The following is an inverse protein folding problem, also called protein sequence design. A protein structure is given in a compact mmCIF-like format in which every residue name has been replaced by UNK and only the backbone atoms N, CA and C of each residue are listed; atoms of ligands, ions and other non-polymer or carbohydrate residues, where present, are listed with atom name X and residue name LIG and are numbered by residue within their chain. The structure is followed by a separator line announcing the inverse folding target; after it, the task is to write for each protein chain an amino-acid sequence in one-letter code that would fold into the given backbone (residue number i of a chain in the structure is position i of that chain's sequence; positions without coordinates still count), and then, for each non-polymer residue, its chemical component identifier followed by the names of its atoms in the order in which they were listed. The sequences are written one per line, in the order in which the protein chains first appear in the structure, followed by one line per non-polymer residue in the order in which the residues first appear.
data_IF_427787516432
#
_entry.id   IF_427787516432
#
_cell.length_a   1.000
_cell.length_b   1.000
_cell.length_c   1.000
_cell.angle_alpha   90.00
_cell.angle_beta   90.00
_cell.angle_gamma   90.00
#
_symmetry.space_group_name_H-M   'P 1'
#
loop_
_entity.id
_entity.type
_entity.pdbx_description
1 polymer ?
#
# COMPACT_ATOMS: atom_id res chain seq x y z
N UNK A 1 -11.89 -20.59 -28.34
CA UNK A 1 -10.91 -19.88 -27.33
C UNK A 1 -10.77 -21.20 -26.68
N UNK A 2 -9.57 -21.67 -26.26
CA UNK A 2 -9.03 -23.01 -25.28
C UNK A 2 -8.35 -21.75 -23.85
N UNK A 3 -9.38 -23.10 -22.95
CA UNK A 3 -9.12 -22.79 -21.61
C UNK A 3 -7.53 -21.96 -21.14
N UNK A 4 -7.04 -20.73 -20.39
CA UNK A 4 -5.88 -20.67 -19.88
C UNK A 4 -5.77 -21.05 -18.56
N UNK A 5 -4.29 -21.49 -18.28
CA UNK A 5 -4.10 -21.99 -16.98
C UNK A 5 -3.50 -20.26 -16.64
N UNK A 6 -4.34 -19.61 -15.14
CA UNK A 6 -3.65 -19.14 -14.63
C UNK A 6 -3.02 -19.95 -13.21
N UNK A 7 -1.91 -18.88 -12.27
CA UNK A 7 -1.20 -19.56 -11.82
C UNK A 7 -1.67 -18.09 -10.31
N UNK A 8 -2.16 -19.01 -9.56
CA UNK A 8 -2.31 -17.75 -8.27
C UNK A 8 -1.15 -18.15 -7.36
N UNK A 9 -0.44 -16.37 -7.52
CA UNK A 9 1.15 -16.84 -6.74
C UNK A 9 0.59 -16.71 -4.88
N UNK A 10 -0.82 -16.87 -4.26
CA UNK A 10 -0.83 -17.03 -3.04
C UNK A 10 -1.60 -18.67 -3.13
N UNK A 11 -1.59 -19.35 -4.02
CA UNK A 11 -2.48 -20.56 -4.18
C UNK A 11 -3.91 -21.05 -3.48
N UNK A 12 -4.56 -19.37 -3.64
CA UNK A 12 -5.71 -19.28 -3.72
C UNK A 12 -6.83 -19.63 -4.35
N UNK A 13 -6.54 -19.43 -5.76
CA UNK A 13 -7.58 -20.00 -6.67
C UNK A 13 -6.53 -21.27 -7.24
N UNK A 14 -8.05 -22.12 -7.66
CA UNK A 14 -7.73 -23.43 -8.70
C UNK A 14 -8.16 -23.51 -9.43
N UNK A 15 -7.56 -23.64 -10.91
CA UNK A 15 -8.03 -24.01 -12.25
C UNK A 15 -8.80 -25.67 -12.04
N UNK A 16 -9.75 -25.92 -13.19
CA UNK A 16 -10.48 -27.32 -12.73
C UNK A 16 -9.39 -28.23 -13.81
N UNK A 17 -8.62 -28.96 -12.72
CA UNK A 17 -7.48 -29.95 -13.78
C UNK A 17 -8.50 -30.92 -14.31
N UNK A 18 -7.57 -31.05 -15.68
CA UNK A 18 -8.38 -32.76 -15.65
C UNK A 18 -7.98 -34.13 -15.13
N UNK A 19 -9.06 -34.65 -15.42
CA UNK A 19 -8.60 -36.37 -14.65
C UNK A 19 -10.17 -36.92 -14.95
N UNK A 20 -10.05 -38.54 -14.42
CA UNK A 20 -11.33 -39.09 -14.18
C UNK A 20 -11.64 -38.78 -13.04
N UNK A 21 -13.13 -38.75 -13.24
CA UNK A 21 -14.20 -38.53 -12.07
C UNK A 21 -15.34 -39.85 -12.40
N UNK A 22 -14.96 -40.38 -10.77
CA UNK A 22 -15.88 -41.45 -10.72
C UNK A 22 -17.28 -41.64 -10.52
N UNK A 23 -18.14 -42.77 -10.89
CA UNK A 23 -19.47 -42.63 -10.97
C UNK A 23 -19.77 -41.76 -9.78
N UNK A 24 -20.61 -41.09 -9.59
CA UNK A 24 -21.20 -40.70 -8.92
C UNK A 24 -20.55 -39.86 -7.61
N UNK A 25 -19.51 -39.43 -8.06
CA UNK A 25 -18.68 -37.72 -7.85
C UNK A 25 -18.45 -37.03 -9.22
N UNK A 26 -18.28 -35.97 -8.50
CA UNK A 26 -18.34 -34.63 -8.52
C UNK A 26 -16.77 -33.80 -8.78
N UNK A 27 -16.11 -32.68 -9.87
CA UNK A 27 -15.28 -32.04 -9.65
C UNK A 27 -16.04 -30.56 -9.71
N UNK A 28 -15.21 -29.74 -9.22
CA UNK A 28 -15.63 -28.20 -8.89
C UNK A 28 -14.22 -27.67 -9.37
N UNK A 29 -14.09 -26.52 -9.96
CA UNK A 29 -13.39 -25.72 -10.10
C UNK A 29 -13.43 -24.77 -11.44
N UNK A 30 -12.35 -23.52 -11.17
CA UNK A 30 -12.36 -22.32 -12.11
C UNK A 30 -12.17 -22.51 -13.69
N UNK A 31 -12.73 -22.71 -15.00
CA UNK A 31 -11.78 -22.42 -16.14
C UNK A 31 -12.08 -20.83 -16.69
N UNK A 32 -11.09 -20.45 -16.93
CA UNK A 32 -10.61 -19.08 -17.70
C UNK A 32 -10.63 -19.41 -18.99
N UNK A 33 -11.18 -18.05 -19.39
CA UNK A 33 -11.05 -17.75 -21.19
C UNK A 33 -10.65 -16.29 -21.24
N UNK A 34 -9.66 -15.60 -21.90
CA UNK A 34 -9.97 -14.30 -22.56
C UNK A 34 -10.99 -13.97 -22.93
N UNK A 35 -11.89 -12.89 -22.68
CA UNK A 35 -13.14 -12.29 -22.95
C UNK A 35 -13.09 -11.09 -23.58
N UNK A 36 -13.37 -10.36 -24.68
CA UNK A 36 -13.42 -9.29 -25.17
C UNK A 36 -14.45 -8.49 -24.30
N UNK A 37 -14.41 -7.66 -23.59
CA UNK A 37 -15.03 -6.58 -22.57
C UNK A 37 -16.56 -6.29 -23.59
N UNK A 38 -16.46 -5.86 -24.41
CA UNK A 38 -17.42 -5.12 -25.35
C UNK A 38 -18.47 -6.04 -25.50
N UNK A 39 -18.02 -7.43 -26.02
CA UNK A 39 -18.90 -8.28 -25.69
C UNK A 39 -19.46 -9.16 -24.85
N UNK A 40 -21.24 -9.40 -24.39
CA UNK A 40 -21.57 -10.20 -23.22
C UNK A 40 -22.65 -10.97 -23.15
N UNK A 41 -22.21 -11.51 -24.45
CA UNK A 41 -23.22 -13.17 -25.00
C UNK A 41 -21.80 -14.04 -25.03
N UNK A 42 -21.59 -15.25 -24.30
CA UNK A 42 -20.76 -16.37 -24.74
C UNK A 42 -21.30 -17.73 -24.75
N UNK A 43 -21.09 -18.63 -25.34
CA UNK A 43 -21.41 -19.72 -25.25
C UNK A 43 -20.37 -20.77 -24.79
N UNK A 44 -20.40 -21.38 -23.37
CA UNK A 44 -19.38 -22.65 -23.13
C UNK A 44 -19.49 -23.76 -23.69
N UNK A 45 -18.99 -24.13 -24.41
CA UNK A 45 -18.90 -25.64 -25.45
C UNK A 45 -18.34 -26.36 -24.53
N UNK A 46 -18.78 -27.59 -23.63
CA UNK A 46 -18.39 -28.42 -23.23
C UNK A 46 -18.43 -30.41 -24.07
N UNK A 47 -17.42 -30.44 -24.01
CA UNK A 47 -17.64 -31.71 -25.32
C UNK A 47 -16.80 -32.96 -23.90
N UNK A 48 -17.72 -33.75 -23.81
CA UNK A 48 -17.67 -35.04 -22.94
C UNK A 48 -17.29 -36.14 -23.91
N UNK A 49 -16.07 -36.81 -23.75
CA UNK A 49 -15.35 -38.19 -24.39
C UNK A 49 -15.57 -39.21 -23.77
N UNK A 50 -16.10 -40.16 -23.95
CA UNK A 50 -15.86 -41.58 -22.92
C UNK A 50 -15.45 -42.25 -23.86
N UNK A 51 -14.34 -42.65 -23.15
CA UNK A 51 -12.82 -43.59 -23.45
C UNK A 51 -13.57 -44.82 -24.38
N UNK A 52 -13.21 -44.57 -25.56
CA UNK A 52 -13.60 -45.81 -26.70
C UNK A 52 -14.74 -45.16 -27.57
N UNK A 53 -15.45 -44.65 -27.58
CA UNK A 53 -16.19 -44.42 -28.17
C UNK A 53 -16.49 -42.99 -29.33
N UNK A 54 -16.38 -43.08 -30.82
CA UNK A 54 -16.82 -41.68 -31.60
C UNK A 54 -17.55 -40.95 -31.30
N UNK A 55 -18.72 -41.33 -30.44
CA UNK A 55 -19.59 -39.95 -30.12
C UNK A 55 -19.36 -39.20 -29.25
N UNK A 56 -18.86 -38.08 -29.41
CA UNK A 56 -18.90 -36.98 -28.35
C UNK A 56 -20.56 -36.37 -28.03
N UNK A 57 -20.48 -36.62 -26.67
CA UNK A 57 -21.88 -35.60 -26.44
C UNK A 57 -21.48 -33.64 -26.16
N UNK A 58 -21.94 -32.99 -27.29
CA UNK A 58 -21.85 -31.57 -26.79
C UNK A 58 -22.96 -30.63 -25.84
N UNK A 59 -21.97 -30.38 -25.03
CA UNK A 59 -23.11 -29.51 -24.46
C UNK A 59 -23.10 -27.76 -24.28
N UNK A 60 -23.86 -27.22 -24.72
CA UNK A 60 -23.57 -25.90 -24.53
C UNK A 60 -24.47 -24.96 -23.69
N UNK A 61 -23.41 -24.08 -23.01
CA UNK A 61 -24.08 -23.56 -21.85
C UNK A 61 -23.84 -22.38 -22.17
N UNK A 62 -24.56 -21.06 -22.20
CA UNK A 62 -25.01 -19.61 -22.65
C UNK A 62 -24.56 -18.65 -21.33
N UNK A 63 -23.53 -17.91 -21.77
CA UNK A 63 -22.70 -17.71 -20.73
C UNK A 63 -23.27 -15.60 -20.83
N UNK A 64 -23.96 -14.90 -19.93
CA UNK A 64 -23.88 -13.45 -19.81
C UNK A 64 -22.55 -12.57 -19.46
N UNK A 65 -21.73 -12.19 -19.93
CA UNK A 65 -21.12 -12.04 -19.11
C UNK A 65 -20.96 -10.19 -18.29
N UNK A 66 -22.47 -9.75 -18.98
CA UNK A 66 -23.00 -8.63 -18.12
C UNK A 66 -23.34 -8.77 -16.51
N UNK A 67 -23.57 -9.73 -16.13
CA UNK A 67 -23.55 -11.06 -14.66
C UNK A 67 -22.50 -10.69 -14.10
N UNK A 68 -21.17 -10.40 -14.79
CA UNK A 68 -20.34 -10.14 -13.83
C UNK A 68 -19.76 -8.87 -14.08
N UNK A 69 -19.67 -8.00 -12.70
CA UNK A 69 -19.29 -6.35 -12.96
C UNK A 69 -17.88 -6.76 -12.77
N UNK A 70 -17.36 -5.66 -13.72
CA UNK A 70 -15.46 -5.36 -13.51
C UNK A 70 -15.83 -4.33 -12.25
N UNK A 71 -14.58 -4.91 -11.37
CA UNK A 71 -14.31 -4.32 -10.20
C UNK A 71 -13.17 -3.89 -9.79
N UNK A 72 -12.30 -3.92 -10.71
CA UNK A 72 -11.00 -3.54 -10.93
C UNK A 72 -10.26 -2.12 -9.95
N UNK A 73 -11.58 -1.04 -10.29
CA UNK A 73 -11.61 0.11 -9.77
C UNK A 73 -11.39 0.20 -7.74
N UNK A 74 -12.50 -0.80 -7.47
CA UNK A 74 -12.94 -0.93 -6.53
C UNK A 74 -11.92 -1.62 -5.70
N UNK A 75 -10.94 -2.77 -6.42
CA UNK A 75 -9.67 -3.16 -5.61
C UNK A 75 -8.81 -2.26 -5.05
N UNK A 76 -8.37 -1.18 -6.34
CA UNK A 76 -7.28 -0.09 -6.26
C UNK A 76 -7.82 0.79 -5.30
N UNK A 77 -9.10 1.22 -5.14
CA UNK A 77 -9.74 1.97 -4.14
C UNK A 77 -9.51 1.19 -2.85
N UNK A 78 -9.72 0.04 -2.71
CA UNK A 78 -9.27 -0.45 -1.53
C UNK A 78 -7.76 -0.47 -1.27
N UNK A 79 -7.07 -1.20 -1.90
CA UNK A 79 -5.05 -0.50 -1.45
C UNK A 79 -4.88 1.06 -1.61
N UNK A 80 -6.07 2.04 -1.80
CA UNK A 80 -5.06 3.72 -1.66
C UNK A 80 -6.03 3.77 -0.82
N UNK A 81 -6.90 3.15 -0.04
CA UNK A 81 -7.91 3.38 1.53
C UNK A 81 -6.41 2.75 2.23
N UNK A 82 -6.32 1.53 2.03
CA UNK A 82 -5.21 0.94 2.87
C UNK A 82 -3.62 2.36 3.27
N UNK A 83 -3.56 2.27 2.27
CA UNK A 83 -2.03 3.14 2.09
C UNK A 83 -2.39 4.46 2.86
N UNK A 84 -3.54 4.96 2.70
CA UNK A 84 -3.84 6.54 3.28
C UNK A 84 -4.38 5.71 4.81
N UNK A 85 -4.69 5.22 5.17
CA UNK A 85 -4.95 5.27 6.50
C UNK A 85 -4.04 4.66 7.31
N UNK A 86 -2.92 3.86 6.88
CA UNK A 86 -1.94 3.38 7.41
C UNK A 86 -0.74 4.17 7.68
N UNK A 87 -0.53 4.99 6.82
CA UNK A 87 0.88 5.90 6.49
C UNK A 87 0.72 7.26 6.57
N UNK A 88 -0.48 7.88 6.30
CA UNK A 88 -0.65 9.43 6.05
C UNK A 88 -1.94 9.84 6.91
N UNK A 89 -2.07 11.15 7.31
CA UNK A 89 -2.91 11.57 8.27
C UNK A 89 -4.57 11.89 7.31
N UNK A 90 -5.04 11.50 6.79
CA UNK A 90 -6.64 10.94 6.36
C UNK A 90 -6.71 12.19 5.19
N UNK A 91 -6.11 13.39 5.12
CA UNK A 91 -5.98 13.82 4.18
C UNK A 91 -5.03 14.47 3.36
N UNK A 92 -4.63 12.94 2.94
CA UNK A 92 -4.15 13.26 1.74
C UNK A 92 -4.95 13.25 0.10
N UNK A 93 -4.74 13.73 -0.62
CA UNK A 93 -5.60 14.02 -1.35
C UNK A 93 -5.43 12.72 -2.45
N UNK A 94 -6.28 11.84 -2.90
CA UNK A 94 -5.75 10.57 -3.52
C UNK A 94 -6.71 11.27 -4.64
N UNK A 95 -5.67 11.10 -5.95
CA UNK A 95 -6.06 11.87 -7.61
C UNK A 95 -6.26 13.48 -7.34
N UNK A 96 -5.30 14.04 -7.68
CA UNK A 96 -5.56 14.62 -8.71
C UNK A 96 -6.85 16.14 -9.19
N UNK A 97 -6.88 16.69 -8.11
CA UNK A 97 -7.61 18.06 -8.02
C UNK A 97 -7.39 18.65 -5.97
N UNK A 98 -6.95 19.87 -6.51
CA UNK A 98 -7.31 20.62 -6.36
C UNK A 98 -6.43 21.16 -4.19
N UNK A 99 -5.34 21.09 -4.22
CA UNK A 99 -5.00 21.38 -3.07
C UNK A 99 -5.55 23.15 -2.44
N UNK A 100 -6.27 22.94 -1.35
CA UNK A 100 -6.95 24.22 -0.87
C UNK A 100 -5.75 24.15 1.28
N UNK A 101 -5.16 25.00 1.40
CA UNK A 101 -4.56 24.68 2.60
C UNK A 101 -4.94 25.14 3.76
N UNK A 102 -4.62 24.02 4.73
CA UNK A 102 -5.02 24.28 6.06
C UNK A 102 -3.69 24.97 7.52
N UNK A 103 -4.14 26.06 7.49
CA UNK A 103 -3.01 26.44 8.58
C UNK A 103 -2.70 26.01 9.80
N UNK A 104 -1.78 25.98 10.17
CA UNK A 104 -0.84 25.26 11.38
C UNK A 104 -1.18 26.56 12.77
N UNK A 105 -1.89 26.02 13.88
CA UNK A 105 -1.45 26.72 14.97
C UNK A 105 -2.29 25.71 16.46
N UNK A 106 -1.41 25.69 17.38
CA UNK A 106 -2.10 25.13 18.79
C UNK A 106 -1.84 23.41 18.78
N UNK A 107 -0.91 23.45 19.82
CA UNK A 107 -0.49 22.38 20.93
C UNK A 107 -1.96 21.45 21.43
N UNK A 108 -1.68 20.74 21.18
CA UNK A 108 -3.19 19.67 21.31
C UNK A 108 -3.00 17.93 20.69
N UNK A 109 -3.35 17.37 21.74
CA UNK A 109 -3.14 16.11 21.53
C UNK A 109 -4.07 15.87 20.35
N UNK A 110 -3.58 14.89 19.64
CA UNK A 110 -4.33 14.55 18.06
C UNK A 110 -5.18 13.34 18.39
N UNK A 111 -6.38 13.87 18.69
CA UNK A 111 -7.42 12.81 18.93
C UNK A 111 -7.55 12.83 17.26
N UNK A 112 -7.59 11.40 16.77
CA UNK A 112 -7.70 11.12 15.37
C UNK A 112 -9.18 11.07 15.25
N UNK A 113 -9.66 11.99 14.26
CA UNK A 113 -10.88 12.21 14.10
C UNK A 113 -11.02 11.39 12.52
N UNK A 114 -12.01 10.15 13.71
CA UNK A 114 -12.51 9.11 12.70
C UNK A 114 -14.06 9.46 12.83
N UNK A 115 -14.36 10.68 11.49
CA UNK A 115 -15.75 10.91 11.17
C UNK A 115 -15.66 10.12 9.82
N UNK A 116 -16.58 9.64 9.15
CA UNK A 116 -18.14 9.59 9.98
C UNK A 116 -18.88 8.62 9.49
N UNK A 117 -19.40 7.57 10.03
CA UNK A 117 -20.08 6.22 9.39
C UNK A 117 -21.79 6.67 8.29
N UNK A 118 -21.03 6.75 7.38
CA UNK A 118 -22.22 6.73 6.56
C UNK A 118 -22.75 5.79 6.24
N UNK A 119 -24.33 5.52 6.24
CA UNK A 119 -25.58 4.94 6.03
C UNK A 119 -26.34 4.53 5.20
N UNK A 120 -25.81 3.84 4.22
CA UNK A 120 -26.56 2.65 4.08
C UNK A 120 -26.13 1.76 2.86
N UNK A 121 -26.00 0.41 3.18
CA UNK A 121 -26.15 -0.62 2.22
C UNK A 121 -25.07 -0.92 1.16
N UNK A 122 -24.12 -0.40 1.14
CA UNK A 122 -22.83 -1.24 0.62
C UNK A 122 -21.76 -1.84 1.34
N UNK A 123 -22.41 -3.16 1.24
CA UNK A 123 -21.56 -3.93 2.74
C UNK A 123 -20.59 -4.94 2.42
N UNK A 124 -20.19 -4.91 0.82
CA UNK A 124 -18.85 -5.62 0.18
C UNK A 124 -17.49 -5.60 0.09
N UNK A 125 -17.36 -4.19 0.23
CA UNK A 125 -16.03 -3.53 -0.15
C UNK A 125 -15.23 -2.42 0.79
N UNK A 126 -15.10 -3.66 2.15
CA UNK A 126 -13.88 -2.74 3.28
C UNK A 126 -13.46 -4.23 3.23
N UNK A 127 -12.14 -2.48 4.21
CA UNK A 127 -11.08 -3.70 5.23
C UNK A 127 -11.44 -4.20 6.22
N UNK A 128 -11.04 -5.57 6.40
CA UNK A 128 -11.16 -6.14 7.34
C UNK A 128 -9.79 -5.61 8.63
N UNK A 129 -8.82 -4.94 7.92
CA UNK A 129 -7.57 -4.75 8.38
C UNK A 129 -8.22 -3.81 9.84
N UNK A 130 -7.14 -4.05 10.88
CA UNK A 130 -7.26 -3.37 12.33
C UNK A 130 -6.55 -1.56 11.63
N UNK A 131 -6.97 -0.97 11.53
CA UNK A 131 -6.70 0.59 11.41
C UNK A 131 -5.38 1.14 12.46
N UNK A 132 -5.99 0.90 13.61
CA UNK A 132 -5.45 1.16 14.38
C UNK A 132 -4.09 0.56 14.87
N UNK A 133 -4.12 -0.70 15.00
CA UNK A 133 -2.95 -1.46 15.04
C UNK A 133 -1.87 -1.46 13.61
N UNK A 134 -2.43 -1.19 12.90
CA UNK A 134 -1.58 -1.17 11.22
C UNK A 134 -0.73 0.06 11.56
N UNK A 135 -1.44 1.01 12.23
CA UNK A 135 -0.96 2.59 11.63
C UNK A 135 -0.07 2.61 13.09
N UNK A 136 -0.31 2.01 14.39
CA UNK A 136 0.24 2.01 15.28
C UNK A 136 1.78 1.19 15.01
N UNK A 137 1.55 0.17 14.18
CA UNK A 137 3.07 -0.61 14.12
C UNK A 137 3.95 -0.20 12.50
N UNK A 138 3.42 1.28 11.79
CA UNK A 138 3.78 1.68 10.79
C UNK A 138 4.80 2.87 12.25
N UNK A 139 4.06 3.53 12.90
CA UNK A 139 4.39 4.88 13.58
C UNK A 139 5.69 4.36 14.75
N UNK A 140 6.04 2.70 15.13
CA UNK A 140 6.85 2.13 15.65
C UNK A 140 7.55 2.34 15.23
N UNK A 141 8.18 1.44 13.57
CA UNK A 141 8.82 1.75 12.86
C UNK A 141 9.58 2.81 12.23
N UNK A 142 8.52 3.95 12.09
CA UNK A 142 9.49 5.62 12.10
C UNK A 142 9.83 5.56 13.38
N UNK A 143 9.27 5.32 14.66
CA UNK A 143 10.19 6.02 15.88
C UNK A 143 11.64 5.28 16.29
N UNK A 144 11.37 3.86 15.42
CA UNK A 144 12.96 3.36 15.82
C UNK A 144 13.89 3.65 14.20
N UNK A 145 13.19 3.79 13.39
CA UNK A 145 14.16 4.52 12.52
C UNK A 145 14.80 6.28 12.66
N UNK A 146 13.86 6.69 13.04
CA UNK A 146 14.07 8.13 13.59
C UNK A 146 15.28 7.85 14.65
N UNK A 147 15.11 7.13 15.53
CA UNK A 147 16.09 6.71 16.59
C UNK A 147 17.55 6.60 15.99
N UNK A 148 17.57 5.87 15.10
CA UNK A 148 18.68 5.16 14.56
C UNK A 148 19.40 5.34 13.30
N UNK A 149 18.50 6.74 12.55
CA UNK A 149 19.16 7.64 11.56
C UNK A 149 20.24 8.42 12.05
N UNK A 150 20.47 8.72 13.11
CA UNK A 150 21.56 9.77 13.17
C UNK A 150 22.39 9.02 13.95
N UNK A 151 23.80 9.90 13.52
CA UNK A 151 25.19 9.20 13.79
C UNK A 151 25.90 9.33 15.03
N UNK A 152 25.81 10.69 16.19
CA UNK A 152 26.07 11.41 17.40
C UNK A 152 24.76 11.93 18.11
N UNK A 153 23.54 11.90 17.48
CA UNK A 153 22.56 12.81 18.24
C UNK A 153 21.64 11.58 18.24
N UNK A 154 21.17 11.01 19.56
CA UNK A 154 20.23 9.81 19.49
C UNK A 154 18.44 10.81 20.13
N UNK A 155 17.66 10.47 19.66
CA UNK A 155 16.59 11.50 19.96
C UNK A 155 15.50 10.59 21.09
N UNK A 156 15.41 11.17 21.82
CA UNK A 156 14.11 10.33 22.67
C UNK A 156 12.92 10.07 22.51
N UNK A 157 12.04 8.77 22.74
CA UNK A 157 10.78 8.54 21.44
C UNK A 157 9.73 9.60 21.37
N UNK A 158 9.89 10.44 22.84
CA UNK A 158 8.76 11.70 22.62
C UNK A 158 9.23 13.09 21.14
N UNK A 159 10.55 13.16 20.94
CA UNK A 159 11.20 13.83 20.56
C UNK A 159 11.54 13.06 18.85
N UNK A 160 11.22 11.57 18.32
CA UNK A 160 11.12 11.02 17.45
C UNK A 160 9.70 10.52 17.22
N UNK A 161 8.69 10.97 18.48
CA UNK A 161 7.70 10.61 17.83
C UNK A 161 7.00 11.88 17.44
N UNK A 162 7.42 13.27 17.91
CA UNK A 162 7.12 15.01 16.89
C UNK A 162 8.04 14.53 15.75
N UNK A 163 8.98 13.97 15.56
CA UNK A 163 9.81 14.34 14.19
C UNK A 163 8.61 12.98 13.27
N UNK A 164 8.43 11.75 13.41
CA UNK A 164 7.82 11.39 12.68
C UNK A 164 6.17 12.00 12.21
N UNK A 165 5.88 12.74 13.40
CA UNK A 165 3.91 13.12 13.32
C UNK A 165 4.20 14.44 12.40
N UNK A 166 5.63 15.13 12.53
CA UNK A 166 5.43 16.31 11.92
C UNK A 166 5.62 15.97 9.92
N UNK A 167 6.66 14.80 9.82
CA UNK A 167 6.63 14.50 8.75
C UNK A 167 5.61 13.73 7.93
N UNK A 168 4.92 12.86 8.65
CA UNK A 168 3.33 12.72 8.12
C UNK A 168 2.55 13.69 8.11
N UNK A 169 2.43 14.44 8.76
CA UNK A 169 2.08 15.67 8.14
C UNK A 169 1.80 16.11 7.17
N UNK A 170 3.17 16.66 7.23
CA UNK A 170 3.66 17.26 5.24
C UNK A 170 3.53 16.25 4.19
N UNK A 171 4.08 14.80 4.22
CA UNK A 171 4.15 14.22 3.18
C UNK A 171 2.54 13.60 3.42
N UNK A 172 1.57 13.86 3.95
CA UNK A 172 -0.50 13.85 3.60
C UNK A 172 -0.41 14.65 2.68
N UNK A 173 0.00 15.95 2.81
CA UNK A 173 -0.45 16.93 1.43
C UNK A 173 0.27 16.73 0.49
N UNK A 174 1.25 16.26 0.00
CA UNK A 174 2.07 16.17 -1.16
C UNK A 174 1.47 14.56 -1.72
N UNK A 175 1.75 13.68 -1.48
CA UNK A 175 1.77 12.39 -1.64
C UNK A 175 0.87 12.00 -2.16
N UNK A 176 1.58 11.37 -3.62
CA UNK A 176 1.03 10.69 -4.83
C UNK A 176 0.85 9.33 -4.78
N UNK A 177 -0.32 8.42 -4.61
CA UNK A 177 -0.29 7.29 -4.97
C UNK A 177 -0.97 6.50 -6.05
N UNK A 178 0.26 5.56 -6.93
CA UNK A 178 -0.24 5.15 -8.20
C UNK A 178 -0.57 3.65 -7.56
N UNK A 179 -1.29 2.79 -8.16
CA UNK A 179 -1.84 1.72 -8.26
C UNK A 179 -1.85 0.87 -9.30
N UNK A 180 -1.51 -0.09 -9.64
CA UNK A 180 -1.61 -1.19 -10.97
C UNK A 180 -2.13 -2.72 -9.54
N UNK A 181 -3.07 -3.05 -10.64
CA UNK A 181 -3.36 -4.06 -10.60
C UNK A 181 -2.46 -5.52 -11.12
N UNK A 182 -1.72 -5.94 -10.68
CA UNK A 182 -0.83 -7.15 -10.72
C UNK A 182 -1.51 -8.30 -10.98
N UNK A 183 -2.63 -8.79 -10.25
CA UNK A 183 -3.60 -10.13 -10.17
C UNK A 183 -4.81 -9.75 -9.78
N UNK A 184 -6.08 -9.86 -10.37
CA UNK A 184 -7.00 -9.84 -9.57
C UNK A 184 -7.70 -11.17 -9.75
N UNK A 185 -8.36 -12.10 -8.13
CA UNK A 185 -8.89 -13.01 -8.32
C UNK A 185 -10.39 -13.29 -7.71
N UNK A 186 -11.49 -13.89 -7.78
CA UNK A 186 -12.51 -14.22 -7.16
C UNK A 186 -12.43 -13.66 -5.42
N UNK A 187 -11.32 -14.19 -4.85
CA UNK A 187 -10.64 -14.20 -3.71
C UNK A 187 -9.64 -13.47 -3.14
N UNK A 188 -8.71 -12.85 -4.49
CA UNK A 188 -7.52 -12.62 -3.81
C UNK A 188 -7.01 -11.40 -4.84
N UNK A 189 -6.42 -10.79 -4.56
CA UNK A 189 -5.60 -9.52 -5.33
C UNK A 189 -4.72 -9.40 -5.13
N UNK A 190 -3.51 -8.88 -6.09
CA UNK A 190 -2.03 -8.10 -5.92
C UNK A 190 -1.66 -7.08 -6.53
N UNK A 191 -1.87 -5.90 -5.88
CA UNK A 191 -1.48 -4.46 -6.33
C UNK A 191 -0.12 -3.91 -6.18
N UNK A 192 0.51 -3.01 -6.77
CA UNK A 192 1.29 -2.65 -6.85
C UNK A 192 1.47 -1.38 -7.01
N UNK A 193 2.18 -1.00 -5.61
CA UNK A 193 1.95 0.63 -4.87
C UNK A 193 3.12 1.45 -5.17
N UNK A 194 2.50 2.30 -5.99
CA UNK A 194 3.86 3.41 -6.02
C UNK A 194 3.76 5.06 -5.68
N UNK A 195 4.57 4.74 -4.79
CA UNK A 195 4.37 6.27 -4.20
C UNK A 195 5.13 7.36 -4.35
N UNK A 196 4.75 8.67 -4.86
CA UNK A 196 5.23 9.64 -4.89
C UNK A 196 5.49 10.56 -3.91
N UNK A 197 6.88 10.84 -2.82
CA UNK A 197 6.45 11.01 -1.21
C UNK A 197 7.82 11.69 -1.31
N UNK A 198 7.97 12.62 0.06
CA UNK A 198 9.39 13.34 0.67
C UNK A 198 10.28 11.91 1.35
N UNK A 199 11.61 12.58 0.48
CA UNK A 199 12.49 11.45 0.73
C UNK A 199 13.40 12.58 1.74
N UNK A 200 14.14 11.37 2.71
CA UNK A 200 14.97 12.53 3.60
C UNK A 200 16.07 12.89 2.36
N UNK A 201 16.76 12.10 2.22
CA UNK A 201 17.97 12.16 1.26
C UNK A 201 18.28 13.41 0.15
N UNK A 202 16.53 13.96 0.04
CA UNK A 202 15.91 15.37 -0.93
C UNK A 202 16.53 16.56 0.24
N UNK A 203 16.05 16.65 0.86
CA UNK A 203 15.78 17.52 2.09
C UNK A 203 17.31 18.98 1.76
N UNK A 204 17.37 19.65 1.83
CA UNK A 204 18.37 20.71 1.87
C UNK A 204 18.73 20.88 3.64
N UNK A 205 19.61 19.26 4.15
CA UNK A 205 20.17 19.56 5.06
C UNK A 205 21.32 20.08 4.98
N UNK A 206 21.87 20.65 4.22
CA UNK A 206 23.31 21.23 4.11
C UNK A 206 22.89 22.41 4.47
N UNK A 207 21.88 23.37 3.84
CA UNK A 207 21.92 24.81 4.24
C UNK A 207 21.39 24.37 5.93
N UNK A 208 20.96 24.07 6.25
CA UNK A 208 20.52 23.92 8.16
C UNK A 208 21.60 23.37 8.70
N UNK A 209 23.15 22.51 8.11
CA UNK A 209 23.99 22.53 8.43
C UNK A 209 24.77 24.00 8.82
N UNK A 210 24.95 25.02 7.59
CA UNK A 210 25.74 25.96 7.48
C UNK A 210 24.88 27.16 8.22
N UNK A 211 23.94 26.85 8.16
CA UNK A 211 23.39 27.78 9.43
C UNK A 211 23.47 27.60 10.92
N UNK A 212 23.53 26.42 11.36
CA UNK A 212 24.09 26.52 12.25
C UNK A 212 25.87 26.79 12.55
N UNK A 213 26.63 26.23 11.87
CA UNK A 213 27.91 26.49 11.49
C UNK A 213 28.15 27.95 11.72
N UNK A 214 27.41 29.05 11.29
CA UNK A 214 26.95 30.31 11.15
C UNK A 214 26.55 30.90 12.40
N UNK A 215 25.69 30.69 13.41
CA UNK A 215 25.49 30.86 14.59
C UNK A 215 26.37 30.57 15.37
N UNK A 216 27.17 29.63 15.34
CA UNK A 216 28.23 29.22 16.32
C UNK A 216 29.55 29.25 15.83
N UNK A 217 30.31 30.77 14.67
CA UNK A 217 31.39 31.13 14.34
C UNK A 217 32.23 30.95 15.87
N UNK A 218 31.71 31.62 16.18
CA UNK A 218 32.40 32.38 17.75
C UNK A 218 33.03 31.36 19.06
N UNK A 219 32.22 30.40 18.94
CA UNK A 219 32.22 29.19 20.05
C UNK A 219 33.97 28.71 20.08
N UNK A 220 34.42 28.05 20.98
CA UNK A 220 35.61 27.58 21.31
C UNK A 220 34.89 25.88 21.32
N UNK A 221 35.32 25.43 20.16
CA UNK A 221 35.04 23.83 19.98
C UNK A 221 35.92 23.31 19.91
N UNK A 222 36.49 23.44 21.64
CA UNK A 222 37.48 21.76 21.69
C UNK A 222 36.84 20.69 22.03
N UNK A 223 35.64 20.34 22.31
CA UNK A 223 35.25 19.16 22.23
C UNK A 223 33.98 19.01 21.07
N UNK A 224 35.03 18.12 19.68
CA UNK A 224 34.31 17.79 18.80
C UNK A 224 32.98 16.93 18.95
N UNK A 225 33.12 15.91 19.71
CA UNK A 225 32.35 15.11 20.15
C UNK A 225 30.70 15.94 20.28
N UNK A 226 30.73 16.79 21.09
CA UNK A 226 29.93 17.88 21.87
C UNK A 226 29.49 18.41 20.48
N UNK A 227 30.71 19.20 19.94
CA UNK A 227 30.14 19.65 18.49
C UNK A 227 28.97 18.97 17.50
N UNK A 228 29.34 18.23 17.05
CA UNK A 228 28.77 17.00 15.81
C UNK A 228 27.55 16.47 16.92
N UNK A 229 27.23 16.30 17.90
CA UNK A 229 26.03 16.09 18.55
C UNK A 229 25.06 17.41 18.27
N UNK A 230 25.31 18.14 18.82
CA UNK A 230 24.87 19.10 19.03
C UNK A 230 24.30 19.88 17.49
N UNK A 231 25.48 19.79 15.96
CA UNK A 231 24.81 19.77 15.10
C UNK A 231 24.06 19.24 14.05
N UNK A 232 23.67 17.79 14.74
CA UNK A 232 23.09 17.01 14.18
C UNK A 232 21.50 17.02 15.22
N UNK A 233 21.46 17.20 16.59
CA UNK A 233 20.51 17.68 16.88
C UNK A 233 19.64 19.12 16.17
N UNK A 234 20.44 19.88 15.74
CA UNK A 234 19.80 21.43 15.64
C UNK A 234 19.50 20.80 13.78
N UNK A 235 19.95 19.64 13.31
CA UNK A 235 19.38 19.50 11.74
C UNK A 235 18.30 18.62 12.05
N UNK A 236 17.85 17.52 13.27
CA UNK A 236 17.11 17.11 13.38
C UNK A 236 15.59 17.88 14.00
N UNK A 237 15.82 18.67 15.22
CA UNK A 237 15.05 19.63 15.25
C UNK A 237 14.15 20.93 14.07
N UNK A 238 15.20 21.01 13.29
CA UNK A 238 14.44 22.39 12.07
C UNK A 238 14.44 21.49 10.28
N UNK A 239 14.50 20.20 10.50
CA UNK A 239 14.72 19.35 9.12
C UNK A 239 13.06 19.69 8.62
N UNK A 240 12.08 20.00 9.65
CA UNK A 240 10.60 20.00 9.24
C UNK A 240 10.59 21.35 8.31
N UNK A 241 11.00 22.28 8.55
CA UNK A 241 10.97 23.44 7.54
C UNK A 241 11.52 22.99 6.20
N UNK A 242 11.86 22.45 6.00
CA UNK A 242 12.08 21.66 4.46
C UNK A 242 11.08 20.88 3.55
N UNK A 243 10.22 20.73 4.69
CA UNK A 243 9.23 19.62 3.78
C UNK A 243 8.53 20.48 2.87
N UNK A 244 7.68 21.52 2.85
CA UNK A 244 7.28 22.21 1.87
C UNK A 244 7.72 22.50 0.62
N UNK A 245 9.53 22.64 0.33
CA UNK A 245 10.21 22.90 -0.70
C UNK A 245 10.77 21.49 -0.98
N UNK A 246 10.41 20.66 -0.56
CA UNK A 246 11.54 19.34 -0.88
C UNK A 246 10.69 19.18 -2.01
N UNK A 247 11.14 18.35 -3.01
CA UNK A 247 10.53 17.36 -4.50
C UNK A 247 9.79 15.68 -3.59
N UNK A 248 8.92 15.90 -4.26
CA UNK A 248 8.28 14.34 -4.23
C UNK A 248 8.55 13.54 -5.38
N UNK A 249 8.77 12.40 -5.07
CA UNK A 249 9.69 11.76 -5.67
C UNK A 249 9.18 10.05 -5.58
N UNK A 250 9.23 9.03 -6.40
CA UNK A 250 8.98 7.45 -6.12
C UNK A 250 10.58 7.03 -5.61
N UNK A 251 11.10 6.22 -4.32
CA UNK A 251 11.91 6.05 -3.61
C UNK A 251 12.79 5.46 -5.08
N UNK A 252 14.33 5.82 -4.43
CA UNK A 252 15.27 5.50 -5.70
C UNK A 252 15.44 4.12 -5.97
N UNK A 253 15.18 2.76 -4.45
CA UNK A 253 15.92 1.54 -4.84
C UNK A 253 13.96 0.86 -5.30
N UNK A 254 13.22 1.56 -5.53
CA UNK A 254 11.80 1.28 -5.57
C UNK A 254 11.93 0.14 -6.91
N UNK A 255 11.91 -1.32 -7.07
CA UNK A 255 12.52 -1.95 -7.99
C UNK A 255 10.95 -2.16 -8.95
N UNK A 256 11.00 -2.28 -10.20
CA UNK A 256 9.33 -2.67 -10.83
C UNK A 256 8.71 -1.54 -10.87
N UNK A 257 7.20 -2.20 -10.89
CA UNK A 257 5.86 -1.35 -11.41
C UNK A 257 5.69 -0.64 -9.82
N UNK A 258 6.37 -1.32 -8.86
CA UNK A 258 5.84 -0.55 -7.26
C UNK A 258 6.13 -1.91 -6.37
N UNK A 259 5.53 -1.32 -4.79
CA UNK A 259 5.96 -2.08 -3.84
C UNK A 259 4.31 -3.42 -4.30
N UNK A 260 4.92 -4.27 -3.94
CA UNK A 260 3.35 -5.38 -3.83
C UNK A 260 2.83 -5.60 -2.43
N UNK A 261 1.69 -5.68 -2.35
CA UNK A 261 0.78 -5.66 -1.44
C UNK A 261 -0.29 -6.82 -1.79
N UNK A 262 -0.66 -7.55 -1.02
CA UNK A 262 -1.40 -8.52 -1.40
C UNK A 262 -3.02 -8.66 -0.74
N UNK A 263 -3.92 -8.85 -1.34
CA UNK A 263 -5.27 -8.58 -0.98
C UNK A 263 -5.79 -10.04 -0.37
N UNK A 264 -6.65 -10.65 0.71
CA UNK A 264 -7.31 -11.62 0.73
C UNK A 264 -8.70 -11.42 0.81
N UNK A 265 -9.73 -12.28 0.22
CA UNK A 265 -11.52 -11.89 0.54
C UNK A 265 -11.40 -13.32 1.07
N UNK A 266 -12.41 -12.48 2.53
CA UNK A 266 -13.17 -13.44 3.22
C UNK A 266 -14.50 -13.94 2.51
N UNK A 267 -14.43 -15.41 2.79
CA UNK A 267 -15.48 -15.95 1.60
C UNK A 267 -17.24 -15.74 2.38
N UNK A 268 -17.00 -15.54 3.84
CA UNK A 268 -18.36 -15.44 4.54
C UNK A 268 -18.61 -14.14 4.72
N UNK A 269 -17.55 -13.09 5.11
CA UNK A 269 -17.87 -11.35 5.41
C UNK A 269 -18.12 -11.17 4.17
N UNK A 270 -17.19 -11.33 3.46
CA UNK A 270 -16.94 -10.71 1.83
C UNK A 270 -15.66 -9.49 1.75
N UNK A 271 -15.34 -9.49 2.82
CA UNK A 271 -14.28 -8.17 3.29
C UNK A 271 -13.31 -8.80 2.99
N UNK A 272 -11.67 -7.60 2.72
CA UNK A 272 -10.65 -8.11 2.18
C UNK A 272 -10.15 -7.44 3.25
N UNK A 273 -8.51 -8.14 3.32
CA UNK A 273 -7.74 -7.99 3.85
C UNK A 273 -6.28 -7.67 3.50
N UNK A 274 -5.29 -6.91 3.96
CA UNK A 274 -4.40 -6.18 3.07
C UNK A 274 -3.24 -7.58 4.32
N UNK A 275 -2.33 -8.25 3.65
CA UNK A 275 -1.48 -8.82 4.28
C UNK A 275 -0.34 -8.04 5.01
N UNK A 276 -0.37 -7.51 6.11
CA UNK A 276 0.25 -6.83 6.89
C UNK A 276 1.38 -7.57 7.94
N UNK A 277 1.66 -8.53 7.39
CA UNK A 277 2.27 -9.98 8.56
C UNK A 277 3.76 -9.64 8.06
N UNK A 278 4.63 -9.72 9.09
CA UNK A 278 6.33 -9.77 9.30
C UNK A 278 6.77 -11.42 8.93
N UNK A 279 5.70 -11.78 7.46
CA UNK A 279 6.43 -12.71 7.02
C UNK A 279 7.44 -12.52 5.99
N UNK A 280 8.13 -13.73 5.80
CA UNK A 280 9.72 -13.84 4.55
C UNK A 280 9.35 -13.23 4.00
N UNK A 281 7.91 -14.09 2.77
CA UNK A 281 7.50 -13.72 1.50
C UNK A 281 6.65 -11.87 1.37
N UNK A 282 6.36 -11.23 2.10
CA UNK A 282 5.71 -10.31 2.43
C UNK A 282 6.74 -8.92 2.81
N UNK A 283 7.90 -9.27 1.68
CA UNK A 283 9.15 -8.52 1.67
C UNK A 283 8.60 -6.88 1.04
N UNK A 284 7.84 -6.74 0.23
CA UNK A 284 7.36 -5.57 -0.44
C UNK A 284 6.71 -4.91 0.67
N UNK A 285 5.76 -5.14 1.37
CA UNK A 285 5.34 -4.36 2.52
C UNK A 285 6.39 -3.74 2.75
N UNK A 286 7.42 -4.34 3.91
CA UNK A 286 7.87 -4.32 4.61
C UNK A 286 9.45 -2.88 3.94
N UNK A 287 9.16 -3.06 2.52
CA UNK A 287 9.85 -2.03 1.65
C UNK A 287 9.12 -0.84 1.63
N UNK A 288 8.04 -1.08 1.32
CA UNK A 288 6.85 0.25 1.51
C UNK A 288 6.52 0.90 2.88
N UNK A 289 6.85 0.58 3.91
CA UNK A 289 6.72 0.63 5.35
C UNK A 289 8.15 1.45 5.52
N UNK A 290 9.32 1.34 5.11
CA UNK A 290 10.38 2.02 4.72
C UNK A 290 10.41 3.47 3.69
N UNK A 291 9.42 2.97 2.71
CA UNK A 291 9.38 4.21 2.02
C UNK A 291 8.66 5.28 2.45
N UNK A 292 7.69 4.56 3.09
CA UNK A 292 6.80 5.88 3.73
C UNK A 292 7.38 6.51 5.26
N UNK A 293 8.03 6.14 5.46
CA UNK A 293 9.05 6.28 6.56
C UNK A 293 10.32 7.95 6.37
N UNK A 294 10.20 7.95 4.58
CA UNK A 294 11.24 8.80 3.83
C UNK A 294 12.85 8.17 3.90
N UNK A 295 12.68 7.09 3.81
CA UNK A 295 13.86 6.40 3.36
C UNK A 295 15.12 6.66 4.49
N UNK A 296 14.58 7.12 5.81
CA UNK A 296 15.68 7.03 6.93
C UNK A 296 16.47 5.87 7.50
#
# INVERSE_FOLDING_TARGET
MEPENVYDSLDHFKTLDYGKVSKGRSKTGYIVYEVDKKEKKYNLLVETATNGDDDTEEVKIPVNAAKYPDNSEKIKELAKTFITQTFLDGSATVDGSDAEAASTTGGAQVEFLSKKKSSKKDNEWKLANNTEEDKAAYMKAFIESAKSGWSHYQPSDSEAEKFAQQYITANSKRAQIETTIIDYLPTSAKIAIKPSIINFKDLDTDSLKNEYIDKHKGDDFSDYDALYKDAEKYIFENVHTRYDSAKIATPEYMNGEGYEINLTKDADTGEWTVDTSDATGNYDYKQLIQAFIGGL
#
